data_IF_761075098869
#
_entry.id   IF_761075098869
#
_cell.length_a   1.000
_cell.length_b   1.000
_cell.length_c   1.000
_cell.angle_alpha   90.00
_cell.angle_beta   90.00
_cell.angle_gamma   90.00
#
_symmetry.space_group_name_H-M   'P 1'
#
loop_
_entity.id
_entity.type
_entity.pdbx_description
1 polymer ?
#
# COMPACT_ATOMS: atom_id res chain seq x y z
N UNK A 1 -29.44 -22.90 -12.35
CA UNK A 1 -29.89 -24.11 -11.42
C UNK A 1 -31.49 -24.29 -11.64
N UNK A 2 -31.60 -25.13 -11.06
CA UNK A 2 -33.00 -25.75 -10.96
C UNK A 2 -34.36 -24.97 -10.11
N UNK A 3 -33.25 -23.87 -9.82
CA UNK A 3 -33.91 -22.64 -9.21
C UNK A 3 -34.59 -21.22 -10.26
N UNK A 4 -33.45 -21.54 -11.99
CA UNK A 4 -33.92 -20.66 -12.21
C UNK A 4 -32.75 -19.25 -12.20
N UNK A 5 -31.58 -19.60 -11.59
CA UNK A 5 -30.66 -19.15 -11.28
C UNK A 5 -29.29 -19.22 -12.46
N UNK A 6 -28.63 -17.74 -12.79
CA UNK A 6 -27.57 -17.76 -13.65
C UNK A 6 -26.20 -17.83 -13.04
N UNK A 7 -24.85 -18.00 -13.19
CA UNK A 7 -23.74 -17.26 -12.40
C UNK A 7 -22.88 -17.24 -13.58
N UNK A 8 -22.51 -16.08 -13.50
CA UNK A 8 -21.46 -15.19 -14.24
C UNK A 8 -20.08 -15.55 -13.46
N UNK A 9 -18.76 -16.29 -13.74
CA UNK A 9 -17.63 -16.12 -12.93
C UNK A 9 -16.64 -15.72 -13.90
N UNK A 10 -15.36 -15.26 -13.46
CA UNK A 10 -14.29 -14.83 -13.40
C UNK A 10 -13.96 -13.62 -14.85
N UNK A 11 -15.51 -12.84 -14.73
CA UNK A 11 -15.36 -11.24 -15.32
C UNK A 11 -14.45 -10.36 -14.80
N UNK A 12 -13.89 -9.87 -15.75
CA UNK A 12 -12.87 -8.69 -15.51
C UNK A 12 -13.53 -7.51 -14.46
N UNK A 13 -12.85 -7.12 -14.07
CA UNK A 13 -14.06 -5.76 -13.10
C UNK A 13 -14.58 -5.04 -14.18
N UNK A 14 -15.37 -4.12 -13.93
CA UNK A 14 -15.52 -2.98 -15.20
C UNK A 14 -16.91 -3.00 -14.93
N UNK A 15 -17.64 -2.24 -16.07
CA UNK A 15 -19.21 -1.97 -16.76
C UNK A 15 -19.63 -3.15 -17.93
N UNK A 16 -20.66 -3.35 -17.20
CA UNK A 16 -21.23 -4.64 -18.18
C UNK A 16 -22.43 -4.41 -18.36
N UNK A 17 -23.04 -4.75 -19.63
CA UNK A 17 -24.16 -5.12 -19.86
C UNK A 17 -24.95 -5.81 -20.08
N UNK A 18 -26.54 -6.60 -19.48
CA UNK A 18 -26.72 -7.64 -19.28
C UNK A 18 -28.33 -7.74 -19.92
N UNK A 19 -27.68 -8.63 -20.74
CA UNK A 19 -29.43 -8.65 -21.68
C UNK A 19 -30.29 -10.32 -21.43
N UNK A 20 -31.34 -10.42 -21.17
CA UNK A 20 -32.20 -11.51 -20.78
C UNK A 20 -32.93 -11.77 -21.78
N UNK A 21 -33.17 -12.75 -22.60
CA UNK A 21 -34.10 -13.21 -24.05
C UNK A 21 -34.84 -14.34 -23.40
N UNK A 22 -36.27 -14.38 -23.25
CA UNK A 22 -36.76 -15.36 -22.86
C UNK A 22 -37.83 -15.17 -23.90
N UNK A 23 -38.46 -16.86 -24.63
CA UNK A 23 -39.63 -16.84 -25.24
C UNK A 23 -41.11 -16.32 -24.77
N UNK A 24 -42.05 -16.05 -25.06
CA UNK A 24 -43.02 -15.59 -24.85
C UNK A 24 -42.33 -14.04 -23.85
N UNK A 25 -41.76 -13.56 -23.18
CA UNK A 25 -41.41 -12.57 -22.77
C UNK A 25 -40.41 -11.28 -23.49
N UNK A 26 -40.90 -10.03 -22.75
CA UNK A 26 -40.21 -9.10 -23.53
C UNK A 26 -38.18 -8.98 -22.90
N UNK A 27 -37.66 -8.79 -23.96
CA UNK A 27 -36.40 -8.61 -23.45
C UNK A 27 -36.13 -7.75 -22.41
N UNK A 28 -35.01 -8.10 -21.71
CA UNK A 28 -35.09 -7.25 -20.00
C UNK A 28 -33.31 -6.87 -20.48
N UNK A 29 -32.77 -5.73 -20.37
CA UNK A 29 -31.32 -5.03 -20.74
C UNK A 29 -31.43 -4.26 -19.43
N UNK A 30 -29.99 -4.47 -18.78
CA UNK A 30 -29.30 -3.32 -17.79
C UNK A 30 -28.02 -3.06 -18.54
N UNK A 31 -27.61 -1.86 -18.61
CA UNK A 31 -26.51 -1.43 -19.28
C UNK A 31 -25.30 -1.00 -17.80
N UNK A 32 -26.00 -1.24 -17.24
CA UNK A 32 -24.52 -0.42 -15.94
C UNK A 32 -24.17 -1.06 -14.79
N UNK A 33 -24.68 -2.72 -15.19
CA UNK A 33 -23.99 -3.53 -14.45
C UNK A 33 -22.15 -3.55 -13.61
N UNK A 34 -22.12 -3.14 -12.41
CA UNK A 34 -20.71 -2.66 -12.19
C UNK A 34 -20.57 -4.18 -11.78
N UNK A 35 -19.18 -4.84 -11.82
CA UNK A 35 -18.44 -5.61 -11.42
C UNK A 35 -17.15 -5.17 -11.01
N UNK A 36 -17.05 -5.53 -9.77
CA UNK A 36 -15.73 -4.91 -8.62
C UNK A 36 -15.11 -6.34 -8.12
N UNK A 37 -13.72 -6.27 -8.36
CA UNK A 37 -12.91 -7.32 -7.97
C UNK A 37 -13.41 -8.19 -6.66
N UNK A 38 -13.90 -9.71 -6.23
CA UNK A 38 -14.32 -10.12 -4.76
C UNK A 38 -15.86 -9.87 -4.89
N UNK A 39 -16.24 -8.78 -5.37
CA UNK A 39 -17.99 -8.47 -5.15
C UNK A 39 -18.76 -9.36 -5.81
N UNK A 40 -19.75 -9.88 -5.51
CA UNK A 40 -20.81 -10.64 -5.87
C UNK A 40 -21.88 -9.57 -6.33
N UNK A 41 -22.09 -9.47 -7.68
CA UNK A 41 -23.15 -8.53 -8.21
C UNK A 41 -24.49 -9.01 -8.37
N UNK A 42 -25.58 -9.29 -7.75
CA UNK A 42 -27.01 -9.83 -7.92
C UNK A 42 -27.87 -8.53 -8.92
N UNK A 43 -28.21 -9.13 -9.54
CA UNK A 43 -29.11 -8.50 -10.63
C UNK A 43 -30.53 -9.76 -10.27
N UNK A 44 -31.56 -8.71 -10.16
CA UNK A 44 -33.09 -9.42 -9.94
C UNK A 44 -33.45 -8.89 -11.63
N UNK A 45 -33.78 -9.79 -11.83
CA UNK A 45 -34.42 -10.40 -13.94
C UNK A 45 -35.97 -9.83 -13.46
N UNK A 46 -36.52 -9.00 -13.37
CA UNK A 46 -38.11 -9.16 -13.67
C UNK A 46 -38.43 -9.18 -15.10
N UNK A 47 -38.73 -10.28 -15.67
CA UNK A 47 -39.89 -10.09 -17.14
C UNK A 47 -41.13 -9.97 -16.92
N UNK A 48 -41.53 -8.94 -18.14
CA UNK A 48 -42.80 -9.13 -18.65
C UNK A 48 -43.21 -9.44 -19.90
N UNK A 49 -44.48 -10.06 -19.65
CA UNK A 49 -44.83 -10.99 -21.26
C UNK A 49 -44.81 -10.31 -21.92
N UNK A 50 -45.13 -10.56 -23.74
CA UNK A 50 -44.39 -10.40 -24.55
C UNK A 50 -46.04 -9.91 -25.37
N UNK A 51 -45.53 -8.81 -25.58
CA UNK A 51 -47.07 -7.56 -26.01
C UNK A 51 -46.76 -6.60 -25.21
N UNK A 52 -46.02 -6.38 -24.32
CA UNK A 52 -45.96 -4.83 -23.68
C UNK A 52 -44.86 -4.39 -24.10
N UNK A 53 -45.12 -3.63 -24.94
CA UNK A 53 -43.59 -2.84 -25.79
C UNK A 53 -43.10 -2.04 -25.19
N UNK A 54 -42.37 -2.05 -23.89
CA UNK A 54 -41.18 -1.08 -22.83
C UNK A 54 -40.27 -1.93 -22.50
N UNK A 55 -39.52 -1.18 -23.37
CA UNK A 55 -37.91 -1.88 -22.38
C UNK A 55 -38.05 -0.95 -21.19
N UNK A 56 -37.75 -2.15 -19.99
CA UNK A 56 -37.44 -1.47 -18.92
C UNK A 56 -35.99 -1.79 -18.51
N UNK A 57 -35.49 -0.53 -19.02
CA UNK A 57 -34.27 0.20 -18.70
C UNK A 57 -34.03 0.22 -17.31
N UNK A 58 -33.45 -0.47 -16.66
CA UNK A 58 -32.75 -0.31 -15.05
C UNK A 58 -31.80 0.52 -14.92
N UNK A 59 -31.78 1.94 -14.95
CA UNK A 59 -30.32 2.16 -14.34
C UNK A 59 -30.60 1.87 -12.60
N UNK A 60 -30.12 0.89 -12.08
CA UNK A 60 -30.08 0.87 -10.82
C UNK A 60 -28.55 1.43 -10.56
N UNK A 61 -28.15 2.37 -9.29
CA UNK A 61 -26.94 2.56 -9.13
C UNK A 61 -26.63 1.09 -7.86
N UNK A 62 -25.45 0.86 -7.98
CA UNK A 62 -24.86 -0.14 -7.53
C UNK A 62 -25.21 -0.02 -5.91
N UNK A 63 -26.20 -1.18 -4.91
CA UNK A 63 -26.15 -1.01 -3.57
C UNK A 63 -24.99 -0.74 -2.94
N UNK A 64 -25.31 0.08 -1.69
CA UNK A 64 -24.23 0.28 -1.16
C UNK A 64 -24.37 -0.62 0.17
N UNK A 65 -25.11 -1.67 0.36
CA UNK A 65 -25.09 -2.68 1.05
C UNK A 65 -24.99 -4.14 0.12
N UNK A 66 -24.18 -4.62 0.31
CA UNK A 66 -23.75 -6.05 -0.53
C UNK A 66 -24.56 -7.04 0.58
N UNK A 67 -25.84 -7.45 0.07
CA UNK A 67 -26.90 -8.44 0.82
C UNK A 67 -26.61 -10.18 0.34
N UNK A 68 -25.63 -9.70 -1.09
CA UNK A 68 -25.77 -11.39 -1.77
C UNK A 68 -24.42 -12.23 -0.61
N UNK A 69 -23.91 -11.51 -0.38
CA UNK A 69 -22.21 -12.11 0.27
C UNK A 69 -22.81 -12.10 1.68
N UNK A 70 -21.95 -12.62 2.60
CA UNK A 70 -21.70 -13.02 4.46
C UNK A 70 -20.64 -11.69 4.72
N UNK A 71 -19.80 -11.65 3.78
CA UNK A 71 -18.38 -11.04 4.22
C UNK A 71 -18.59 -9.16 4.56
N UNK A 72 -17.49 -9.04 5.13
CA UNK A 72 -17.36 -7.83 5.63
C UNK A 72 -16.21 -7.31 4.85
N UNK A 73 -16.38 -6.92 3.66
CA UNK A 73 -15.99 -6.30 2.21
C UNK A 73 -15.59 -4.96 2.66
N UNK A 74 -15.11 -4.32 1.81
CA UNK A 74 -14.56 -2.48 1.29
C UNK A 74 -13.98 -2.85 -0.23
N UNK A 75 -14.29 -2.21 -1.10
CA UNK A 75 -13.81 -2.12 -2.45
C UNK A 75 -13.02 -0.68 -2.28
N UNK A 76 -11.58 -0.71 -2.70
CA UNK A 76 -10.97 0.69 -2.85
C UNK A 76 -10.87 1.08 -4.92
N UNK A 77 -11.50 1.81 -5.17
CA UNK A 77 -11.32 2.01 -6.43
C UNK A 77 -10.32 3.04 -6.97
N UNK A 78 -10.49 2.85 -8.18
CA UNK A 78 -9.25 3.81 -8.69
C UNK A 78 -8.95 5.12 -8.48
N UNK A 79 -10.69 5.94 -8.09
CA UNK A 79 -10.48 7.18 -8.23
C UNK A 79 -9.70 7.60 -6.31
N UNK A 80 -10.53 6.42 -5.57
CA UNK A 80 -9.73 6.97 -4.16
C UNK A 80 -8.21 6.40 -4.52
N UNK A 81 -7.57 5.59 -4.88
CA UNK A 81 -6.28 5.07 -5.29
C UNK A 81 -5.54 6.60 -5.91
N UNK A 82 -6.19 7.14 -6.79
CA UNK A 82 -5.22 8.08 -7.81
C UNK A 82 -5.60 10.07 -6.70
N UNK A 83 -6.97 9.91 -5.65
CA UNK A 83 -6.89 10.98 -5.20
C UNK A 83 -6.43 11.31 -3.51
N UNK A 84 -6.23 10.19 -2.63
CA UNK A 84 -5.90 9.88 -1.25
C UNK A 84 -4.76 10.29 -1.59
N UNK A 85 -3.64 11.05 -0.52
CA UNK A 85 -2.26 10.87 -0.46
C UNK A 85 -1.57 9.69 0.16
N UNK A 86 -0.82 9.03 -0.92
CA UNK A 86 -0.23 7.45 0.23
C UNK A 86 1.58 8.17 0.32
N UNK A 87 1.96 8.26 1.33
CA UNK A 87 3.58 8.52 1.45
C UNK A 87 3.88 7.10 1.20
N UNK A 88 4.92 7.15 0.07
CA UNK A 88 5.41 5.83 -0.30
C UNK A 88 4.71 5.46 -1.24
N UNK A 89 3.44 5.75 -1.75
CA UNK A 89 2.67 4.99 -2.49
C UNK A 89 2.26 3.65 -2.64
N UNK A 90 2.14 2.93 -1.27
CA UNK A 90 2.06 1.97 -1.59
C UNK A 90 0.45 1.76 -1.32
N UNK A 91 -0.19 0.98 -2.41
CA UNK A 91 -1.84 1.04 -2.55
C UNK A 91 -2.51 0.64 -1.41
N UNK A 92 -1.70 -0.46 -0.59
CA UNK A 92 -2.31 -1.23 0.58
C UNK A 92 -2.51 -0.26 1.75
N UNK A 93 -1.68 0.10 1.79
CA UNK A 93 -1.81 1.48 2.95
C UNK A 93 -3.21 2.52 2.95
N UNK A 94 -4.05 2.17 1.98
CA UNK A 94 -5.34 2.74 1.98
C UNK A 94 -6.41 1.84 2.90
N UNK A 95 -5.93 0.37 3.04
CA UNK A 95 -7.08 -0.68 3.71
C UNK A 95 -7.08 -0.18 4.95
N UNK A 96 -6.54 0.66 5.59
CA UNK A 96 -6.85 1.61 7.26
C UNK A 96 -7.81 2.56 6.71
N UNK A 97 -8.36 2.77 6.04
CA UNK A 97 -9.80 3.47 5.23
C UNK A 97 -11.06 2.47 5.37
N UNK A 98 -10.71 1.04 5.73
CA UNK A 98 -11.79 0.33 6.22
C UNK A 98 -12.18 -0.19 7.64
N UNK A 99 -13.37 -0.26 7.84
CA UNK A 99 -14.16 -0.53 9.12
C UNK A 99 -13.19 -1.41 10.13
N UNK A 100 -12.73 -1.28 11.16
CA UNK A 100 -12.10 -2.29 11.95
C UNK A 100 -10.44 -2.80 11.09
N UNK A 101 -10.06 -1.94 10.42
CA UNK A 101 -8.79 -1.52 10.48
C UNK A 101 -7.86 -0.51 11.33
N UNK A 102 -7.07 -0.94 11.60
CA UNK A 102 -5.77 0.06 12.67
C UNK A 102 -4.56 -0.18 12.12
N UNK A 103 -3.52 0.22 12.30
CA UNK A 103 -2.03 -0.33 12.01
C UNK A 103 -1.78 -0.66 13.45
N UNK A 104 -1.15 -1.76 12.68
CA UNK A 104 -0.45 -2.70 13.57
C UNK A 104 1.28 -2.15 13.72
N UNK A 105 1.28 -1.34 14.44
CA UNK A 105 3.10 -1.25 15.15
C UNK A 105 4.09 -0.18 14.09
N UNK A 106 4.56 0.59 14.05
CA UNK A 106 5.94 1.29 13.63
C UNK A 106 5.74 0.93 11.89
N UNK A 107 5.66 -0.11 11.25
CA UNK A 107 6.20 -0.59 10.14
C UNK A 107 5.47 -0.68 9.04
N UNK A 108 3.91 0.12 9.61
CA UNK A 108 3.19 0.29 8.67
C UNK A 108 1.97 -1.48 8.23
N UNK A 109 2.23 -2.23 9.06
CA UNK A 109 1.73 -3.50 9.12
C UNK A 109 0.20 -2.87 9.47
N UNK A 110 -1.17 -3.62 9.14
CA UNK A 110 -2.60 -3.10 9.61
C UNK A 110 -3.04 -4.53 10.16
N UNK A 111 -3.48 -4.42 11.66
CA UNK A 111 -4.21 -5.27 11.93
C UNK A 111 -6.12 -4.68 11.82
N UNK A 112 -6.28 -6.30 11.52
CA UNK A 112 -7.64 -6.05 11.36
C UNK A 112 -8.48 -6.47 12.23
N UNK A 113 -9.35 -6.03 13.35
CA UNK A 113 -10.20 -6.61 14.34
C UNK A 113 -9.12 -7.08 15.35
N UNK A 114 -8.23 -6.77 15.26
CA UNK A 114 -7.27 -6.58 16.74
C UNK A 114 -6.45 -8.09 16.75
N UNK A 115 -6.51 -8.53 15.24
CA UNK A 115 -5.42 -9.76 14.97
C UNK A 115 -4.25 -9.15 14.48
N UNK A 116 -3.13 -9.93 14.63
CA UNK A 116 -2.02 -9.45 13.90
C UNK A 116 -1.93 -9.40 12.56
N UNK A 117 -1.30 -8.33 12.15
CA UNK A 117 -1.11 -8.26 10.64
C UNK A 117 -0.30 -9.69 9.91
N UNK A 118 0.41 -9.78 10.69
CA UNK A 118 0.96 -10.83 9.97
C UNK A 118 0.38 -12.15 10.00
N UNK A 119 -0.80 -12.18 10.13
CA UNK A 119 -2.29 -12.80 9.98
C UNK A 119 -2.99 -12.64 8.63
N UNK A 120 -2.42 -11.77 8.02
CA UNK A 120 -2.86 -10.92 6.73
C UNK A 120 -3.07 -11.52 5.36
N UNK A 121 -3.62 -11.80 4.70
CA UNK A 121 -3.50 -12.49 3.27
C UNK A 121 -3.39 -11.07 2.44
N UNK A 122 -2.55 -11.28 1.53
CA UNK A 122 -2.38 -10.10 0.18
C UNK A 122 -2.41 -10.85 -0.73
N UNK A 123 -3.23 -10.55 -2.20
CA UNK A 123 -2.47 -11.06 -3.35
C UNK A 123 -2.92 -10.11 -4.41
N UNK A 124 -2.06 -10.33 -5.61
CA UNK A 124 -2.42 -9.17 -6.39
C UNK A 124 -2.57 -10.18 -7.69
N UNK A 125 -4.15 -10.35 -8.49
CA UNK A 125 -4.18 -10.75 -9.65
C UNK A 125 -4.14 -12.10 -9.31
N UNK A 126 -4.37 -12.74 -8.07
CA UNK A 126 -4.74 -14.17 -7.21
C UNK A 126 -3.48 -14.40 -7.25
N UNK A 127 -2.29 -13.50 -7.01
CA UNK A 127 -0.79 -14.55 -6.65
C UNK A 127 -0.67 -14.13 -5.34
N UNK A 128 0.03 -14.96 -4.40
CA UNK A 128 0.79 -14.38 -3.33
C UNK A 128 1.28 -13.33 -3.11
N UNK A 129 0.89 -12.00 -2.35
CA UNK A 129 1.88 -11.49 -2.21
C UNK A 129 2.29 -10.70 -0.77
N UNK A 130 2.24 -12.03 -0.08
CA UNK A 130 3.18 -12.40 0.93
C UNK A 130 5.31 -12.75 1.15
N UNK A 131 5.45 -12.47 1.81
CA UNK A 131 6.84 -12.43 2.04
C UNK A 131 6.87 -14.17 3.03
N UNK A 132 7.41 -14.69 2.47
CA UNK A 132 7.79 -15.89 3.30
C UNK A 132 8.40 -16.74 4.12
N UNK A 133 9.25 -15.39 4.66
CA UNK A 133 10.03 -15.40 6.00
C UNK A 133 9.19 -14.61 7.20
N UNK A 134 8.77 -13.38 6.54
CA UNK A 134 8.19 -12.97 7.86
C UNK A 134 6.54 -13.03 7.70
N UNK A 135 5.88 -13.70 6.42
CA UNK A 135 4.45 -14.15 6.62
C UNK A 135 4.10 -12.64 6.23
N UNK A 136 4.64 -11.56 6.39
CA UNK A 136 3.54 -10.27 6.09
C UNK A 136 3.82 -9.87 4.38
N UNK A 137 2.94 -8.64 4.43
CA UNK A 137 2.51 -8.04 2.76
C UNK A 137 4.22 -7.64 2.55
N UNK A 138 4.32 -8.02 0.44
CA UNK A 138 5.47 -7.42 0.10
C UNK A 138 5.88 -5.94 0.30
N UNK A 139 7.27 -5.41 0.45
CA UNK A 139 7.65 -4.19 0.26
C UNK A 139 7.38 -2.86 1.16
N UNK A 140 6.91 -3.97 2.66
CA UNK A 140 6.14 -3.27 3.57
C UNK A 140 7.44 -2.02 4.72
N UNK A 141 8.34 -2.91 5.12
CA UNK A 141 9.39 -1.77 5.82
C UNK A 141 10.59 -1.51 4.43
N UNK A 142 10.87 -2.35 3.59
CA UNK A 142 12.04 -1.87 2.64
C UNK A 142 11.29 -2.19 1.42
N UNK A 143 11.59 -1.06 0.84
CA UNK A 143 10.60 -1.07 -0.07
C UNK A 143 11.26 -1.75 -1.58
N UNK A 144 11.18 -2.92 -1.48
CA UNK A 144 12.52 -3.63 -2.40
C UNK A 144 11.84 -4.61 -3.34
N UNK A 145 10.35 -4.60 -3.00
CA UNK A 145 9.33 -5.48 -4.16
C UNK A 145 7.98 -5.42 -3.99
N UNK A 146 7.02 -4.22 -4.64
CA UNK A 146 5.97 -3.92 -4.75
C UNK A 146 5.43 -3.65 -6.04
N UNK A 147 4.22 -3.85 -5.78
CA UNK A 147 2.94 -3.80 -7.04
C UNK A 147 3.12 -2.24 -7.43
N UNK A 148 3.68 -1.63 -8.14
CA UNK A 148 3.65 -0.06 -8.40
C UNK A 148 1.55 0.32 -8.00
N UNK A 149 1.43 1.23 -7.46
CA UNK A 149 0.25 1.57 -7.09
C UNK A 149 -0.78 2.13 -8.41
N UNK A 150 0.24 2.96 -9.59
CA UNK A 150 0.17 2.78 -11.23
C UNK A 150 -0.74 2.16 -11.75
N UNK A 151 0.07 0.08 -11.19
CA UNK A 151 -0.56 -1.16 -11.91
C UNK A 151 -2.20 -1.26 -11.10
N UNK A 152 -2.52 -0.76 -9.95
CA UNK A 152 -3.36 -1.13 -9.76
C UNK A 152 -4.95 -0.39 -10.07
N UNK A 153 -5.85 -1.14 -10.24
CA UNK A 153 -7.31 -0.46 -10.55
C UNK A 153 -7.78 -0.73 -9.55
N UNK A 154 -8.16 -1.69 -8.76
CA UNK A 154 -8.72 -1.21 -7.47
C UNK A 154 -8.86 -2.76 -6.67
N UNK A 155 -8.67 -2.45 -5.10
CA UNK A 155 -8.61 -3.93 -4.01
C UNK A 155 -9.98 -3.72 -3.46
N UNK A 156 -10.21 -5.34 -3.40
CA UNK A 156 -10.92 -5.19 -2.41
C UNK A 156 -10.17 -5.92 -0.70
N UNK A 157 -10.58 -5.10 0.59
CA UNK A 157 -10.31 -5.64 1.64
C UNK A 157 -11.31 -6.28 2.44
N UNK A 158 -10.98 -7.38 2.85
CA UNK A 158 -12.30 -8.44 3.31
C UNK A 158 -11.87 -8.41 4.98
N UNK A 159 -12.77 -8.29 5.78
CA UNK A 159 -12.16 -8.32 7.38
C UNK A 159 -12.82 -9.50 8.36
N UNK A 160 -13.87 -9.74 7.65
CA UNK A 160 -14.72 -11.13 8.29
C UNK A 160 -14.88 -11.81 7.51
N UNK A 161 -15.53 -12.98 7.60
CA UNK A 161 -16.26 -14.40 6.54
C UNK A 161 -15.86 -14.35 5.26
N UNK A 162 -14.84 -13.91 5.00
CA UNK A 162 -13.92 -14.25 3.80
C UNK A 162 -14.25 -15.79 3.59
N UNK A 163 -14.12 -16.07 2.43
CA UNK A 163 -14.03 -17.22 1.80
C UNK A 163 -12.86 -18.38 1.85
N UNK A 164 -13.76 -19.58 2.37
CA UNK A 164 -12.03 -20.42 2.51
C UNK A 164 -10.38 -20.93 1.34
N UNK A 165 -11.62 -20.12 -0.18
CA UNK A 165 -10.48 -20.12 -0.85
C UNK A 165 -9.05 -18.99 -0.75
N UNK A 166 -9.24 -18.45 0.59
CA UNK A 166 -8.60 -16.84 0.85
C UNK A 166 -7.68 -17.59 2.21
N UNK A 167 -6.95 -18.76 1.91
CA UNK A 167 -6.02 -19.38 2.88
C UNK A 167 -5.33 -18.49 3.50
N UNK A 168 -4.24 -19.22 4.41
CA UNK A 168 -3.41 -18.31 5.10
C UNK A 168 -3.45 -16.80 5.61
N UNK A 169 -4.71 -17.10 5.92
CA UNK A 169 -5.68 -15.42 7.05
C UNK A 169 -5.83 -15.88 8.02
N UNK A 170 -5.96 -14.87 9.12
CA UNK A 170 -7.48 -15.21 10.07
C UNK A 170 -7.32 -13.27 10.26
N UNK A 171 -6.50 -12.43 10.39
CA UNK A 171 -7.15 -11.16 10.11
C UNK A 171 -7.81 -10.56 9.14
N UNK A 172 -7.51 -10.12 8.07
CA UNK A 172 -8.30 -9.60 7.35
C UNK A 172 -7.28 -10.40 5.38
N UNK A 173 -8.10 -10.33 4.57
CA UNK A 173 -7.46 -10.42 3.08
C UNK A 173 -7.84 -9.13 2.21
N UNK A 174 -6.68 -9.23 1.41
CA UNK A 174 -6.39 -8.04 0.87
C UNK A 174 -6.38 -8.02 -0.49
N UNK A 175 -7.34 -8.24 -1.47
CA UNK A 175 -7.49 -8.47 -2.73
C UNK A 175 -7.59 -7.99 -3.88
N UNK A 176 -6.05 -7.66 -4.59
CA UNK A 176 -6.02 -6.24 -5.53
C UNK A 176 -5.77 -6.65 -7.28
N UNK A 177 -6.05 -6.35 -7.99
CA UNK A 177 -6.29 -6.67 -9.66
C UNK A 177 -5.55 -5.37 -10.11
N UNK A 178 -4.68 -5.73 -11.07
CA UNK A 178 -3.91 -5.01 -11.92
C UNK A 178 -4.65 -4.19 -12.96
N UNK A 179 -4.60 -2.84 -13.65
CA UNK A 179 -5.11 -2.65 -14.72
C UNK A 179 -4.53 -3.50 -15.77
N UNK A 180 -5.62 -3.80 -17.17
CA UNK A 180 -5.27 -4.00 -18.29
C UNK A 180 -4.94 -3.44 -19.29
N UNK A 181 -4.24 -3.90 -20.81
CA UNK A 181 -4.70 -3.33 -21.71
C UNK A 181 -5.96 -2.83 -22.51
N UNK A 182 -5.72 -1.91 -23.50
CA UNK A 182 -7.03 -1.63 -23.93
C UNK A 182 -6.86 -1.45 -25.27
N UNK A 183 -8.07 -1.11 -26.22
CA UNK A 183 -8.00 -0.70 -27.75
C UNK A 183 -7.30 0.73 -27.98
N UNK A 184 -7.14 1.27 -26.80
CA UNK A 184 -6.65 2.89 -27.04
C UNK A 184 -5.19 2.70 -26.18
N UNK A 185 -4.09 3.74 -26.75
CA UNK A 185 -2.84 3.79 -26.14
C UNK A 185 -3.88 5.01 -25.13
N UNK A 186 -2.87 4.30 -23.73
CA UNK A 186 -3.12 5.20 -22.74
C UNK A 186 -2.04 5.16 -21.73
N UNK A 187 -1.52 6.20 -20.49
CA UNK A 187 -0.45 6.12 -19.70
C UNK A 187 -0.40 7.59 -19.54
N UNK A 188 0.28 7.37 -17.99
CA UNK A 188 0.09 8.05 -16.82
C UNK A 188 1.76 8.13 -16.45
N UNK A 189 2.33 9.52 -15.99
CA UNK A 189 3.39 9.62 -15.60
C UNK A 189 3.27 10.40 -14.34
N UNK A 190 4.70 10.36 -12.94
CA UNK A 190 4.02 10.81 -12.05
C UNK A 190 6.00 11.10 -11.35
N UNK A 191 6.03 11.91 -10.76
CA UNK A 191 7.23 12.85 -9.75
C UNK A 191 6.26 13.06 -8.30
N UNK A 192 7.58 12.41 -7.62
CA UNK A 192 7.14 12.96 -6.36
C UNK A 192 8.73 12.80 -5.29
N UNK A 193 8.62 14.63 -4.91
CA UNK A 193 9.82 14.78 -4.27
C UNK A 193 9.54 14.75 -2.42
N UNK A 194 10.20 14.26 -1.62
CA UNK A 194 9.74 14.64 -0.55
C UNK A 194 11.08 15.30 0.02
N UNK A 195 11.58 16.46 0.20
CA UNK A 195 12.61 16.79 1.33
C UNK A 195 12.51 17.71 2.36
N UNK A 196 13.15 17.26 3.32
CA UNK A 196 13.59 17.31 4.34
C UNK A 196 13.82 19.12 4.70
N UNK A 197 14.28 19.62 3.83
CA UNK A 197 14.89 21.17 3.17
C UNK A 197 13.24 21.97 4.17
N UNK A 198 12.73 21.24 3.46
CA UNK A 198 10.84 22.16 3.53
C UNK A 198 10.07 21.68 4.64
N UNK A 199 10.55 20.40 4.96
CA UNK A 199 9.97 19.79 5.77
C UNK A 199 9.77 20.09 7.19
N UNK A 200 9.37 20.55 7.90
CA UNK A 200 9.30 20.79 9.67
C UNK A 200 10.26 20.10 10.43
N UNK A 201 10.78 19.93 11.29
CA UNK A 201 11.43 19.05 12.03
C UNK A 201 10.89 18.21 13.13
N UNK A 202 10.62 17.10 13.37
CA UNK A 202 9.94 16.31 14.86
C UNK A 202 10.52 16.94 15.61
N UNK A 203 9.91 17.62 16.57
CA UNK A 203 9.92 18.10 17.73
C UNK A 203 10.65 17.31 19.08
N UNK A 204 10.29 15.77 18.85
CA UNK A 204 10.48 14.68 19.49
C UNK A 204 12.17 14.36 19.08
N UNK A 205 12.72 15.07 17.93
CA UNK A 205 13.89 14.01 17.18
C UNK A 205 15.49 14.89 18.20
N UNK A 206 15.63 14.20 19.11
CA UNK A 206 17.20 14.97 19.25
C UNK A 206 18.06 13.69 19.34
N UNK A 207 19.78 14.36 19.60
CA UNK A 207 20.73 13.27 19.50
C UNK A 207 21.03 13.76 21.30
N UNK A 208 22.14 12.85 21.60
CA UNK A 208 23.32 13.78 22.64
C UNK A 208 24.83 13.51 22.19
N UNK A 209 25.17 14.80 22.20
CA UNK A 209 26.68 14.91 21.64
C UNK A 209 27.37 16.03 22.64
N UNK A 210 28.70 15.69 22.22
CA UNK A 210 29.73 16.66 22.97
C UNK A 210 29.47 18.29 22.58
N UNK A 211 28.79 18.92 23.50
CA UNK A 211 29.27 20.69 23.08
C UNK A 211 30.03 21.17 24.15
N UNK A 212 31.61 22.01 23.56
CA UNK A 212 32.71 22.20 24.99
C UNK A 212 32.66 21.27 25.76
N UNK A 213 32.79 20.38 25.57
CA UNK A 213 32.76 19.26 26.65
C UNK A 213 32.06 18.36 27.21
N UNK A 214 30.85 19.15 27.54
CA UNK A 214 29.55 18.59 28.09
C UNK A 214 28.55 18.31 27.46
N UNK A 215 28.27 16.68 27.61
CA UNK A 215 26.60 16.16 27.11
C UNK A 215 25.56 17.01 26.75
N UNK A 216 25.39 17.17 25.93
CA UNK A 216 24.47 18.10 25.80
C UNK A 216 22.85 17.75 24.57
N UNK A 217 22.12 17.78 24.75
CA UNK A 217 21.01 17.00 24.54
C UNK A 217 20.37 18.47 23.27
N UNK A 218 20.78 17.84 22.02
CA UNK A 218 20.90 18.77 20.76
C UNK A 218 19.43 18.38 19.85
N UNK A 219 19.09 19.32 19.02
CA UNK A 219 17.63 18.76 18.40
C UNK A 219 18.53 18.38 17.30
N UNK A 220 17.80 17.41 16.44
CA UNK A 220 17.90 16.62 15.05
C UNK A 220 17.28 17.01 14.09
N UNK A 221 17.79 17.40 12.85
CA UNK A 221 16.57 17.46 11.80
C UNK A 221 17.66 16.65 11.41
N UNK A 222 17.41 15.13 10.94
CA UNK A 222 18.42 14.27 9.99
C UNK A 222 18.31 14.45 8.25
N UNK A 223 19.20 14.23 7.60
CA UNK A 223 18.58 14.27 6.31
C UNK A 223 17.76 13.20 5.59
N UNK A 224 16.41 13.36 5.16
CA UNK A 224 15.62 12.27 4.68
C UNK A 224 15.07 12.85 3.00
N UNK A 225 15.36 12.92 2.09
CA UNK A 225 15.58 12.83 0.78
C UNK A 225 14.50 11.88 -0.34
N UNK A 226 13.42 11.95 -0.77
CA UNK A 226 12.81 11.02 -1.31
C UNK A 226 12.26 11.49 -2.42
N UNK A 227 12.74 10.68 -3.69
CA UNK A 227 12.26 10.62 -5.16
C UNK A 227 11.47 9.74 -5.24
N UNK A 228 10.67 9.86 -5.72
CA UNK A 228 9.62 8.53 -6.40
C UNK A 228 9.03 9.17 -7.46
N UNK A 229 9.47 8.20 -8.58
CA UNK A 229 9.09 8.89 -10.10
C UNK A 229 8.62 7.08 -10.89
N UNK A 230 8.00 7.21 -12.13
CA UNK A 230 7.65 6.05 -12.66
C UNK A 230 6.29 6.79 -13.62
N UNK A 231 5.90 5.15 -13.78
CA UNK A 231 4.41 5.70 -14.55
C UNK A 231 4.20 4.09 -15.52
N UNK A 232 3.13 4.88 -15.81
CA UNK A 232 2.46 3.26 -16.86
C UNK A 232 2.16 3.25 -17.94
N UNK A 233 1.85 2.56 -18.87
CA UNK A 233 1.47 2.37 -20.32
C UNK A 233 0.80 0.99 -20.73
N UNK A 234 -0.35 1.34 -21.33
CA UNK A 234 -1.19 0.24 -21.73
C UNK A 234 -1.50 0.66 -23.23
N UNK A 235 -1.65 -0.32 -24.02
CA UNK A 235 -2.87 -0.49 -25.20
C UNK A 235 -2.44 -1.66 -25.95
N UNK A 236 -3.40 -1.99 -27.10
CA UNK A 236 -3.06 -3.32 -28.10
C UNK A 236 -1.62 -3.38 -28.74
N UNK A 237 -1.79 -4.35 -28.84
CA UNK A 237 -0.26 -5.36 -29.42
C UNK A 237 -1.36 -5.50 -30.79
N UNK A 238 -2.36 -5.80 -30.55
CA UNK A 238 -3.18 -6.71 -31.88
C UNK A 238 -4.95 -6.10 -31.47
N UNK A 239 -5.18 -4.65 -32.47
CA UNK A 239 -6.06 -4.58 -31.91
C UNK A 239 -7.31 -5.76 -31.70
N UNK A 240 -8.51 -5.72 -30.63
CA UNK A 240 -9.72 -6.39 -30.32
C UNK A 240 -8.97 -7.71 -29.94
N UNK A 241 -7.64 -8.28 -29.79
CA UNK A 241 -6.79 -9.90 -29.79
C UNK A 241 -6.10 -9.48 -29.07
N UNK A 242 -4.96 -9.01 -28.74
CA UNK A 242 -4.05 -8.82 -27.69
C UNK A 242 -3.39 -7.72 -27.25
N UNK A 243 -3.77 -7.42 -25.62
CA UNK A 243 -3.22 -6.25 -25.30
C UNK A 243 -1.74 -5.95 -24.33
N UNK A 244 -1.59 -5.16 -24.37
CA UNK A 244 -0.24 -4.86 -22.73
C UNK A 244 -0.43 -3.67 -21.76
N UNK A 245 0.13 -4.10 -20.99
CA UNK A 245 0.32 -2.97 -19.91
C UNK A 245 1.64 -3.14 -19.47
N UNK A 246 2.32 -2.16 -19.34
CA UNK A 246 3.50 -1.78 -18.70
C UNK A 246 3.58 -1.00 -17.65
N UNK A 247 4.34 -1.25 -16.23
CA UNK A 247 4.51 0.48 -15.08
C UNK A 247 5.84 0.07 -14.58
N UNK A 248 6.36 1.30 -14.14
CA UNK A 248 7.42 1.35 -13.39
C UNK A 248 7.28 2.40 -12.32
N UNK A 249 7.83 2.09 -11.56
CA UNK A 249 8.01 2.83 -10.35
C UNK A 249 8.99 2.85 -9.58
N UNK A 250 9.90 3.35 -9.61
CA UNK A 250 11.58 3.70 -8.78
C UNK A 250 10.98 4.67 -7.46
N UNK A 251 11.74 3.98 -6.05
CA UNK A 251 11.94 5.15 -5.02
C UNK A 251 13.59 5.30 -4.87
N UNK A 252 13.72 6.33 -4.63
CA UNK A 252 14.84 6.70 -4.22
C UNK A 252 14.84 7.23 -3.03
N UNK A 253 15.72 6.82 -1.92
CA UNK A 253 16.10 7.41 -0.31
C UNK A 253 16.86 7.84 0.00
N UNK A 254 17.59 9.11 0.43
CA UNK A 254 18.95 9.26 1.06
C UNK A 254 18.50 9.73 2.52
N UNK A 255 18.59 8.74 3.28
CA UNK A 255 18.68 8.52 4.60
C UNK A 255 19.76 8.35 5.41
N UNK A 256 20.69 9.17 5.79
CA UNK A 256 22.00 8.71 6.61
C UNK A 256 21.53 8.12 7.65
N UNK A 257 22.32 7.12 8.31
CA UNK A 257 22.56 6.65 9.69
C UNK A 257 22.76 8.10 10.72
N UNK A 258 22.43 7.38 11.48
CA UNK A 258 22.78 8.84 12.70
C UNK A 258 23.88 7.75 13.86
N UNK A 259 25.03 8.12 13.66
CA UNK A 259 25.90 7.44 14.78
C UNK A 259 26.02 8.46 15.99
N UNK A 260 25.79 7.61 16.83
CA UNK A 260 26.08 8.59 18.32
C UNK A 260 26.55 7.45 19.36
N UNK A 261 27.15 8.03 20.37
CA UNK A 261 27.76 6.44 21.82
C UNK A 261 26.54 5.67 22.42
N UNK A 262 26.38 5.04 22.89
CA UNK A 262 25.07 4.09 23.76
C UNK A 262 25.33 4.88 24.75
N UNK A 263 26.59 5.05 25.49
CA UNK A 263 27.16 5.81 26.44
C UNK A 263 27.80 7.05 26.27
N UNK A 264 26.95 8.52 26.60
CA UNK A 264 27.17 9.48 26.52
C UNK A 264 28.81 9.82 26.96
N UNK A 265 28.53 9.27 28.48
CA UNK A 265 30.14 9.44 29.25
C UNK A 265 31.35 8.91 28.98
N UNK A 266 31.62 7.76 27.90
CA UNK A 266 32.33 7.33 27.12
C UNK A 266 33.11 8.19 26.89
N UNK A 267 32.55 9.70 26.36
CA UNK A 267 33.38 11.26 25.86
C UNK A 267 33.75 11.86 26.96
N UNK A 268 33.12 12.19 27.99
CA UNK A 268 33.32 12.53 28.90
C UNK A 268 34.08 11.92 29.88
N UNK A 269 34.23 11.02 30.62
CA UNK A 269 34.57 10.15 31.32
C UNK A 269 35.88 9.59 31.48
N UNK A 270 36.36 10.17 30.72
CA UNK A 270 38.46 9.87 30.72
C UNK A 270 38.22 9.61 31.70
N UNK A 271 39.56 9.15 32.71
CA UNK A 271 40.07 9.25 33.82
C UNK A 271 41.17 10.09 33.51
N UNK A 272 41.45 11.51 33.29
CA UNK A 272 42.01 12.01 33.02
C UNK A 272 43.60 11.94 33.78
N UNK A 273 43.11 11.45 35.15
CA UNK A 273 44.23 11.49 36.37
C UNK A 273 45.12 9.98 35.67
N UNK A 274 44.18 9.01 35.54
CA UNK A 274 44.79 7.92 34.89
C UNK A 274 45.44 7.50 33.80
N UNK A 275 44.81 8.55 33.13
CA UNK A 275 45.69 8.59 31.48
C UNK A 275 47.35 9.35 32.00
N UNK A 276 47.32 10.80 32.80
CA UNK A 276 48.20 11.28 32.95
C UNK A 276 49.17 10.56 33.55
N UNK A 277 48.71 9.80 34.61
CA UNK A 277 49.30 9.13 35.68
C UNK A 277 50.24 7.73 34.34
N UNK A 278 49.45 7.23 33.76
CA UNK A 278 50.54 6.39 32.70
C UNK A 278 51.19 6.90 31.46
N UNK A 279 51.21 8.43 31.74
CA UNK A 279 52.51 9.43 30.16
C UNK A 279 52.02 9.48 29.06
N UNK A 280 50.34 9.70 29.51
CA UNK A 280 49.70 10.73 28.41
C UNK A 280 49.70 12.40 28.75
N UNK A 281 49.69 13.31 27.93
CA UNK A 281 49.69 14.41 28.36
C UNK A 281 48.07 14.70 27.61
N UNK A 282 47.84 16.00 28.22
CA UNK A 282 46.31 16.25 28.17
C UNK A 282 46.08 16.70 26.39
N UNK A 283 46.69 16.85 25.87
CA UNK A 283 46.90 17.13 24.42
C UNK A 283 46.71 16.04 23.58
N UNK A 284 47.28 15.05 24.16
CA UNK A 284 47.46 13.54 23.66
C UNK A 284 45.98 13.10 23.80
N UNK A 285 44.92 13.28 25.17
CA UNK A 285 43.70 12.54 25.78
C UNK A 285 42.33 13.33 25.02
N UNK A 286 43.05 15.31 25.13
CA UNK A 286 41.81 15.95 23.76
C UNK A 286 41.54 15.39 22.35
N UNK A 287 42.92 14.81 21.90
CA UNK A 287 43.23 14.80 20.26
C UNK A 287 42.46 13.47 20.43
N UNK A 288 42.93 12.74 21.20
CA UNK A 288 41.89 11.07 20.57
C UNK A 288 40.12 11.44 21.24
N UNK A 289 39.87 12.25 22.32
CA UNK A 289 38.31 12.65 22.34
C UNK A 289 37.74 13.21 20.98
N UNK A 290 38.57 14.23 20.51
CA UNK A 290 38.26 15.23 19.64
C UNK A 290 38.22 13.64 18.06
N UNK A 291 39.11 13.09 18.04
CA UNK A 291 39.26 11.66 16.30
C UNK A 291 37.73 11.11 16.71
N UNK A 292 37.41 10.54 18.37
CA UNK A 292 36.29 9.67 18.59
C UNK A 292 35.52 10.32 18.30
N UNK A 293 35.12 11.77 19.01
CA UNK A 293 33.79 12.54 18.09
C UNK A 293 33.61 13.05 16.64
N UNK A 294 34.74 12.57 16.53
CA UNK A 294 34.53 12.87 14.82
C UNK A 294 33.33 11.55 14.13
N UNK A 295 33.46 10.43 14.90
CA UNK A 295 33.31 9.32 14.26
C UNK A 295 31.80 9.11 14.32
N UNK A 296 30.74 10.56 14.95
CA UNK A 296 29.71 10.33 15.65
C UNK A 296 29.03 11.70 14.38
N UNK A 297 27.75 11.33 14.12
CA UNK A 297 26.83 12.11 13.23
C UNK A 297 26.55 11.29 12.17
N UNK A 298 25.89 12.01 11.13
CA UNK A 298 25.60 11.85 9.66
C UNK A 298 26.47 10.56 8.98
N UNK A 299 25.91 9.66 9.16
CA UNK A 299 26.80 8.31 8.25
C UNK A 299 26.11 7.83 6.56
N UNK A 300 26.19 8.13 5.97
CA UNK A 300 25.93 7.33 4.31
C UNK A 300 25.45 5.76 4.79
N UNK A 301 24.26 5.36 4.57
CA UNK A 301 24.33 4.41 4.55
C UNK A 301 24.32 3.71 2.95
N UNK A 302 25.00 2.96 3.18
CA UNK A 302 25.71 1.88 1.75
C UNK A 302 24.39 0.95 2.12
#
# INVERSE_FOLDING_TARGET
>A
GDSGGFKIVNLQPGTYTVTVNATGFAPFTNENVIVEVGRSTTIDVGLSLQGVTGTVQVTAEAPVINTSQQDFSTNVNQVSLNNLPANGRRWSNFAILTPGAVPDGTFGLISFRGISGLLNNSTVDGGDNNQAFFSEERGRTRIGYVVSQAAIREFQVNTSNFSAEYGRSAGGVINAVTKSGTNQFHGSGFLFDRNNKWGARNPNSFITQLVNGVATRVALKPKDVRYQFGGAVGGPIVKDKAFFFFSYDQQKRDFPGVSVFSTVSYLSTVNRTTLTARGLTTAQVDSALSFINSLTGETPRR
#
